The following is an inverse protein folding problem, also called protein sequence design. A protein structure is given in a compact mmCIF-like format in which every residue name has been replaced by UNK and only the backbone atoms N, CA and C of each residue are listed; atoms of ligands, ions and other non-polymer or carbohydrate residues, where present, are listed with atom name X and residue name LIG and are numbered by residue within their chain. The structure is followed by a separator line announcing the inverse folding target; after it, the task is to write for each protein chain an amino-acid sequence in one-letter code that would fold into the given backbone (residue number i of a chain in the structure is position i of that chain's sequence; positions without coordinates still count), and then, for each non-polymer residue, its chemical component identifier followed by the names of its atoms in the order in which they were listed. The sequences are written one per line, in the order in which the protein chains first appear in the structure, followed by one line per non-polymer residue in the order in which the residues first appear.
data_IF_763439462904
#
_entry.id   IF_763439462904
#
_cell.length_a   1.000
_cell.length_b   1.000
_cell.length_c   1.000
_cell.angle_alpha   90.00
_cell.angle_beta   90.00
_cell.angle_gamma   90.00
#
_symmetry.space_group_name_H-M   'P 1'
#
loop_
_entity.id
_entity.type
_entity.pdbx_description
1 polymer ?
#
# COMPACT_ATOMS: atom_id res chain seq x y z
N UNK A 1 7.74 3.78 -34.46
CA UNK A 1 6.71 3.23 -33.65
C UNK A 1 5.22 3.62 -33.89
N UNK A 2 4.91 5.07 -33.63
CA UNK A 2 3.44 5.57 -33.66
C UNK A 2 3.06 4.67 -34.93
N UNK A 3 3.94 5.10 -35.96
CA UNK A 3 3.21 4.75 -37.43
C UNK A 3 3.06 3.30 -37.44
N UNK A 4 3.92 2.05 -36.93
CA UNK A 4 3.45 0.60 -36.45
C UNK A 4 1.88 0.58 -36.38
N UNK A 5 2.11 1.13 -34.55
CA UNK A 5 0.33 1.34 -33.98
C UNK A 5 -0.35 1.93 -35.22
N UNK A 6 -0.12 3.18 -35.96
CA UNK A 6 -1.51 3.49 -36.32
C UNK A 6 -1.55 2.20 -37.91
N UNK A 7 -0.71 1.64 -38.32
CA UNK A 7 -0.57 0.64 -39.66
C UNK A 7 -1.38 -0.68 -38.82
N UNK A 8 -1.11 -1.29 -37.43
CA UNK A 8 -2.05 -2.44 -36.94
C UNK A 8 -3.28 -1.64 -36.61
N UNK A 9 -3.95 -0.39 -35.88
CA UNK A 9 -4.98 0.44 -35.63
C UNK A 9 -6.03 0.14 -37.36
N UNK A 10 -5.38 0.42 -38.16
CA UNK A 10 -6.04 0.23 -39.07
C UNK A 10 -6.49 -1.28 -39.94
N UNK A 11 -5.40 -1.75 -39.87
CA UNK A 11 -5.98 -3.11 -39.85
C UNK A 11 -6.80 -3.81 -39.32
N UNK A 12 -7.17 -3.19 -37.76
CA UNK A 12 -7.67 -3.91 -37.10
C UNK A 12 -9.34 -3.34 -37.09
N UNK A 13 -9.58 -2.25 -37.61
CA UNK A 13 -10.48 -0.95 -37.57
C UNK A 13 -10.57 -0.65 -35.74
N UNK A 14 -9.38 -0.15 -35.39
CA UNK A 14 -9.29 0.88 -33.95
C UNK A 14 -8.83 2.36 -34.56
N UNK A 15 -9.69 3.06 -33.65
CA UNK A 15 -9.43 4.70 -34.40
C UNK A 15 -8.30 4.90 -32.70
N UNK A 16 -7.67 5.49 -32.71
CA UNK A 16 -6.60 5.81 -31.68
C UNK A 16 -7.42 7.82 -31.72
N UNK A 17 -7.65 8.11 -30.51
CA UNK A 17 -8.39 9.18 -30.21
C UNK A 17 -7.23 10.40 -29.64
N UNK A 18 -6.91 10.95 -30.39
CA UNK A 18 -6.19 12.04 -30.66
C UNK A 18 -6.08 12.96 -29.83
N UNK A 19 -7.53 13.58 -29.22
CA UNK A 19 -7.79 14.50 -27.90
C UNK A 19 -7.75 13.62 -26.88
N UNK A 20 -7.70 12.38 -26.85
CA UNK A 20 -7.55 11.86 -25.01
C UNK A 20 -6.11 11.52 -25.32
N UNK A 21 -5.41 10.97 -26.25
CA UNK A 21 -3.84 11.12 -26.36
C UNK A 21 -3.30 11.93 -25.57
N UNK A 22 -2.17 11.43 -24.58
CA UNK A 22 -1.13 12.77 -24.22
C UNK A 22 0.42 12.10 -24.11
N UNK A 23 0.97 12.99 -24.42
CA UNK A 23 2.68 12.45 -24.02
C UNK A 23 3.22 13.30 -23.32
N UNK A 24 4.19 12.92 -22.61
CA UNK A 24 5.07 13.41 -21.77
C UNK A 24 6.91 13.14 -21.85
N UNK A 25 7.63 14.03 -21.79
CA UNK A 25 8.82 14.19 -21.74
C UNK A 25 9.46 13.96 -20.78
N UNK A 26 10.69 12.86 -20.37
CA UNK A 26 11.13 12.83 -19.30
C UNK A 26 12.73 13.34 -19.32
N UNK A 27 12.89 13.86 -18.60
CA UNK A 27 14.39 14.19 -18.67
C UNK A 27 14.45 15.69 -19.28
N UNK A 28 16.14 16.65 -19.09
CA UNK A 28 15.86 17.58 -19.52
C UNK A 28 16.22 17.68 -20.91
N UNK A 29 15.21 17.47 -22.09
CA UNK A 29 14.81 17.61 -23.27
C UNK A 29 14.90 19.52 -23.68
N UNK A 30 15.35 20.03 -24.18
CA UNK A 30 15.04 21.55 -24.70
C UNK A 30 14.10 20.90 -26.11
N UNK A 31 14.14 20.24 -26.79
CA UNK A 31 13.02 20.10 -27.86
C UNK A 31 11.89 19.08 -27.22
N UNK A 32 11.15 19.51 -28.04
CA UNK A 32 9.66 19.20 -28.26
C UNK A 32 9.71 18.65 -28.99
N UNK A 33 9.32 17.78 -29.67
CA UNK A 33 8.18 16.65 -31.26
C UNK A 33 7.38 17.05 -30.69
N UNK A 34 6.77 17.88 -32.20
CA UNK A 34 5.24 17.25 -32.21
C UNK A 34 4.65 15.66 -33.02
N UNK A 35 4.08 15.59 -31.78
CA UNK A 35 3.75 14.01 -32.07
C UNK A 35 2.11 14.02 -32.53
N UNK A 36 1.57 13.25 -33.68
CA UNK A 36 0.56 12.99 -34.22
C UNK A 36 0.07 11.70 -34.13
N UNK A 37 -1.30 11.52 -33.64
CA UNK A 37 -1.88 10.15 -34.47
C UNK A 37 -3.48 10.37 -35.00
N UNK A 38 -3.46 9.60 -36.07
CA UNK A 38 -4.54 9.95 -36.90
C UNK A 38 -4.88 11.66 -37.67
N UNK A 39 -3.34 11.98 -37.74
CA UNK A 39 -3.16 13.87 -38.27
C UNK A 39 -3.84 14.22 -37.24
N UNK A 40 -4.24 13.82 -36.32
CA UNK A 40 -4.76 15.08 -34.82
C UNK A 40 -3.28 15.14 -34.18
N UNK A 41 -2.85 16.08 -33.94
CA UNK A 41 -1.80 17.07 -32.59
C UNK A 41 -2.20 16.51 -31.98
N UNK A 42 -1.32 15.60 -30.84
CA UNK A 42 -1.21 14.86 -29.45
C UNK A 42 -0.64 16.10 -28.70
N UNK A 43 -1.65 16.40 -27.42
CA UNK A 43 -0.67 17.36 -26.77
C UNK A 43 0.22 16.99 -25.61
N UNK A 44 1.13 18.04 -25.64
CA UNK A 44 2.04 18.03 -24.68
C UNK A 44 1.54 18.23 -23.34
N UNK A 45 2.39 16.96 -22.18
CA UNK A 45 1.38 17.40 -21.13
C UNK A 45 3.10 17.25 -19.77
N UNK A 46 2.71 17.89 -18.67
CA UNK A 46 3.59 17.81 -17.75
C UNK A 46 2.90 16.33 -16.50
N UNK A 47 2.06 16.22 -16.41
CA UNK A 47 1.33 15.43 -15.66
C UNK A 47 0.13 14.23 -16.67
N UNK A 48 -0.18 13.09 -16.24
CA UNK A 48 -1.24 12.02 -17.11
C UNK A 48 -1.03 10.93 -16.32
N UNK A 49 -2.42 10.93 -15.94
CA UNK A 49 -2.95 9.34 -15.26
C UNK A 49 -2.97 8.15 -16.08
N UNK A 50 -2.43 7.66 -16.03
CA UNK A 50 -1.58 6.11 -16.72
C UNK A 50 -2.35 4.92 -15.54
N UNK A 51 -3.19 4.26 -15.76
CA UNK A 51 -3.62 3.19 -15.59
C UNK A 51 -3.82 3.03 -14.15
N UNK A 52 -4.04 4.20 -13.48
CA UNK A 52 -4.80 4.94 -12.21
C UNK A 52 -3.51 5.67 -11.50
N UNK A 53 -2.19 5.80 -12.30
CA UNK A 53 -0.88 6.23 -11.71
C UNK A 53 -1.16 7.34 -12.21
N UNK A 54 -0.94 8.57 -11.55
CA UNK A 54 -0.26 9.94 -11.71
C UNK A 54 1.37 9.92 -12.11
N UNK A 55 1.57 9.90 -13.40
CA UNK A 55 2.43 10.28 -14.09
C UNK A 55 3.08 11.69 -14.28
N UNK A 56 4.52 12.03 -13.66
CA UNK A 56 4.70 13.55 -13.71
C UNK A 56 6.43 13.56 -14.39
N UNK A 57 6.40 14.60 -15.43
CA UNK A 57 7.59 14.66 -15.71
C UNK A 57 8.64 15.14 -15.21
N UNK A 58 8.32 16.23 -13.17
CA UNK A 58 8.44 16.57 -12.74
C UNK A 58 8.86 15.82 -11.41
N UNK A 59 9.49 14.60 -11.49
CA UNK A 59 8.93 13.53 -10.56
C UNK A 59 9.47 13.95 -9.03
N UNK A 60 8.18 14.21 -8.42
CA UNK A 60 8.18 14.73 -6.58
C UNK A 60 8.14 13.38 -6.27
N UNK A 61 8.63 12.93 -5.74
CA UNK A 61 9.00 11.61 -4.91
C UNK A 61 7.63 11.68 -3.64
N UNK A 62 7.42 12.47 -3.35
CA UNK A 62 5.94 12.76 -2.14
C UNK A 62 4.41 12.84 -2.80
N UNK A 63 4.05 13.03 -3.87
CA UNK A 63 3.10 13.36 -4.58
C UNK A 63 2.32 11.84 -4.87
N UNK A 64 2.54 10.90 -4.80
CA UNK A 64 1.89 9.81 -5.33
C UNK A 64 1.72 9.13 -3.79
N UNK A 65 1.82 9.44 -2.86
CA UNK A 65 1.72 8.68 -1.68
C UNK A 65 0.93 9.90 -0.58
N UNK A 66 0.96 11.14 -0.85
CA UNK A 66 0.04 11.70 -0.54
C UNK A 66 -1.09 12.04 -1.05
N UNK A 67 -1.27 11.52 -2.50
CA UNK A 67 -2.75 11.30 -3.03
C UNK A 67 -2.66 10.06 -2.37
N UNK A 68 -2.68 9.25 -2.34
CA UNK A 68 -3.10 7.71 -1.70
C UNK A 68 -3.49 8.27 -0.31
N UNK A 69 -2.76 8.86 0.55
CA UNK A 69 -3.43 9.37 2.02
C UNK A 69 -4.51 10.13 1.65
N UNK A 70 -4.94 11.25 1.15
CA UNK A 70 -6.13 11.97 0.94
C UNK A 70 -7.48 11.09 -0.08
N UNK A 71 -7.06 9.78 -0.43
CA UNK A 71 -7.80 9.13 -1.26
C UNK A 71 -8.09 7.87 0.19
N UNK A 72 -7.03 7.23 0.65
CA UNK A 72 -7.23 6.66 1.55
C UNK A 72 -8.36 6.84 2.75
N UNK A 73 -8.28 8.62 3.47
CA UNK A 73 -8.91 8.80 4.32
C UNK A 73 -10.41 9.17 3.63
N UNK A 74 -10.07 9.40 2.90
CA UNK A 74 -11.74 9.87 1.97
C UNK A 74 -12.62 8.06 1.96
N UNK A 75 -12.10 7.16 1.12
CA UNK A 75 -12.50 6.07 1.42
C UNK A 75 -12.97 5.93 3.03
N UNK A 76 -12.12 5.85 3.82
CA UNK A 76 -12.54 5.46 4.95
C UNK A 76 -13.20 6.38 5.82
N UNK A 77 -13.87 7.37 5.56
CA UNK A 77 -14.73 8.45 6.14
C UNK A 77 -15.85 7.94 5.32
N UNK A 78 -16.07 7.96 4.04
CA UNK A 78 -17.37 7.34 3.16
C UNK A 78 -17.13 5.90 3.99
N UNK A 79 -16.32 4.95 4.13
CA UNK A 79 -16.81 3.48 5.00
C UNK A 79 -17.55 3.65 6.38
N UNK A 80 -16.92 4.69 7.10
CA UNK A 80 -17.67 4.89 8.38
C UNK A 80 -19.05 5.87 8.58
N UNK A 81 -19.17 6.03 7.40
CA UNK A 81 -20.72 7.01 7.46
C UNK A 81 -21.91 6.24 6.86
N UNK A 82 -21.30 5.15 6.73
CA UNK A 82 -22.21 3.48 5.86
C UNK A 82 -22.12 2.51 7.15
N UNK A 83 -21.48 2.25 7.60
CA UNK A 83 -20.70 1.16 8.51
C UNK A 83 -20.81 1.86 9.82
N UNK A 84 -21.01 2.57 10.52
CA UNK A 84 -20.61 3.08 12.19
C UNK A 84 -21.58 2.02 12.62
N UNK A 85 -22.93 1.47 12.02
CA UNK A 85 -23.85 0.82 13.17
C UNK A 85 -23.71 -0.56 12.83
N UNK A 86 -22.80 -1.03 12.13
CA UNK A 86 -22.19 -2.62 11.97
C UNK A 86 -21.43 -2.83 13.28
N UNK A 87 -21.79 -4.16 13.81
CA UNK A 87 -20.78 -4.74 14.55
C UNK A 87 -18.86 -5.00 14.06
N UNK A 88 -18.60 -4.49 15.21
CA UNK A 88 -16.71 -4.21 14.98
C UNK A 88 -16.04 -5.57 14.15
N UNK A 89 -16.48 -6.51 14.54
CA UNK A 89 -16.11 -8.03 13.66
C UNK A 89 -16.35 -7.19 12.50
N UNK A 90 -17.71 -7.55 11.94
CA UNK A 90 -18.28 -7.09 10.38
C UNK A 90 -17.44 -5.83 9.74
N UNK A 91 -17.33 -4.24 10.48
CA UNK A 91 -16.86 -3.52 10.13
C UNK A 91 -14.97 -3.56 9.46
N UNK A 92 -14.44 -4.54 10.84
CA UNK A 92 -13.31 -4.61 10.55
C UNK A 92 -12.72 -5.24 9.05
N UNK A 93 -13.73 -6.17 9.04
CA UNK A 93 -13.83 -7.54 7.23
C UNK A 93 -13.67 -6.21 6.31
N UNK A 94 -14.83 -5.23 6.25
CA UNK A 94 -15.49 -4.36 5.54
C UNK A 94 -14.07 -3.58 5.17
N UNK A 95 -13.92 -2.82 6.39
CA UNK A 95 -12.77 -1.95 6.25
C UNK A 95 -11.64 -2.29 5.24
N UNK A 96 -10.99 -3.82 5.95
CA UNK A 96 -9.94 -4.23 4.67
C UNK A 96 -10.15 -4.36 3.40
N UNK A 97 -11.69 -4.52 3.11
CA UNK A 97 -11.81 -5.11 1.66
C UNK A 97 -12.05 -3.42 0.89
N UNK A 98 -12.63 -2.62 1.92
CA UNK A 98 -12.79 -1.15 1.01
C UNK A 98 -11.92 -0.07 1.20
N UNK A 99 -11.21 -0.39 2.16
CA UNK A 99 -9.92 0.45 2.58
C UNK A 99 -8.67 0.44 2.50
N UNK A 100 -8.27 -1.00 2.40
CA UNK A 100 -6.91 -1.75 2.29
C UNK A 100 -6.30 -2.04 1.32
N UNK A 101 -6.58 -1.36 0.31
CA UNK A 101 -6.27 -1.83 -1.41
C UNK A 101 -5.13 -1.01 -1.80
N UNK A 102 -3.89 -0.15 -1.11
CA UNK A 102 -2.95 0.37 -1.09
C UNK A 102 -2.38 0.13 -2.57
N UNK A 103 -3.45 0.55 -3.86
CA UNK A 103 -3.35 0.01 -5.23
C UNK A 103 -1.85 1.02 -5.33
N UNK A 104 -0.82 0.70 -6.19
CA UNK A 104 0.51 1.62 -6.50
C UNK A 104 1.66 1.39 -5.74
N UNK A 105 1.07 1.11 -4.52
CA UNK A 105 2.32 1.44 -3.23
C UNK A 105 3.38 0.24 -3.41
N UNK A 106 4.08 -0.25 -4.33
CA UNK A 106 5.17 -0.67 -5.38
C UNK A 106 6.02 -0.29 -5.94
N UNK A 107 5.06 0.93 -6.40
CA UNK A 107 5.89 2.22 -6.60
C UNK A 107 6.45 3.18 -5.58
N UNK A 108 6.18 3.22 -4.51
CA UNK A 108 6.54 3.82 -3.29
C UNK A 108 7.90 4.29 -2.91
N UNK A 109 8.47 4.93 -2.35
CA UNK A 109 9.76 4.53 -1.64
C UNK A 109 9.81 4.63 -0.52
N UNK A 110 9.43 3.40 -0.23
CA UNK A 110 9.35 3.08 1.76
C UNK A 110 9.77 3.73 2.71
N UNK A 111 11.04 4.51 2.40
CA UNK A 111 11.94 5.04 2.81
C UNK A 111 11.52 6.13 3.35
N UNK A 112 10.26 7.19 2.65
CA UNK A 112 10.16 8.23 2.38
C UNK A 112 9.32 8.57 3.72
N UNK A 113 9.56 9.66 4.25
CA UNK A 113 8.49 9.68 5.74
C UNK A 113 7.00 9.95 6.12
N UNK A 114 6.60 10.23 4.13
CA UNK A 114 5.35 10.35 4.00
C UNK A 114 4.93 8.47 4.30
N UNK A 115 5.48 8.18 3.77
CA UNK A 115 4.88 6.28 4.05
C UNK A 115 4.57 6.12 5.72
N UNK A 116 5.54 6.91 6.44
CA UNK A 116 5.34 6.54 8.34
C UNK A 116 3.90 7.48 8.27
N UNK A 117 3.45 8.82 7.55
CA UNK A 117 2.48 9.94 8.03
C UNK A 117 0.98 8.28 7.41
N UNK A 118 1.43 7.79 6.54
CA UNK A 118 0.47 6.67 6.00
C UNK A 118 0.06 5.37 7.09
N UNK A 119 1.07 5.04 7.41
CA UNK A 119 0.96 4.42 8.48
C UNK A 119 0.03 4.45 9.77
N UNK A 120 0.64 5.98 10.31
CA UNK A 120 -0.25 6.70 11.14
C UNK A 120 -1.63 7.01 10.77
N UNK A 121 -1.47 7.03 9.74
CA UNK A 121 -3.63 7.79 9.38
C UNK A 121 -4.31 6.59 9.17
N UNK A 122 -3.42 5.02 8.70
CA UNK A 122 -3.70 3.90 8.83
C UNK A 122 -4.21 3.29 10.58
N UNK A 123 -3.53 3.65 11.58
CA UNK A 123 -3.25 2.92 12.99
C UNK A 123 -4.78 3.98 13.69
N UNK A 124 -4.64 5.49 13.01
CA UNK A 124 -5.80 5.76 13.54
C UNK A 124 -7.48 5.49 12.90
N UNK A 125 -7.54 4.97 11.31
CA UNK A 125 -8.40 4.01 11.32
C UNK A 125 -8.70 3.22 11.54
N UNK A 126 -7.60 2.11 12.18
CA UNK A 126 -7.96 1.23 12.92
C UNK A 126 -8.46 0.93 14.10
N UNK A 127 -8.16 1.80 15.19
CA UNK A 127 -8.54 2.63 16.79
C UNK A 127 -10.32 2.83 16.11
N UNK A 128 -10.59 3.74 15.41
CA UNK A 128 -11.94 3.99 14.73
C UNK A 128 -12.52 2.74 14.63
N UNK A 129 -12.40 1.71 13.87
CA UNK A 129 -12.71 0.72 13.07
C UNK A 129 -13.07 -0.17 14.03
N UNK A 130 -12.19 -0.15 14.90
CA UNK A 130 -11.96 -1.11 16.28
C UNK A 130 -12.83 -0.63 17.40
N UNK A 131 -13.34 0.80 17.32
CA UNK A 131 -13.64 1.26 18.57
C UNK A 131 -12.81 1.02 19.97
N UNK A 132 -11.84 1.04 19.47
CA UNK A 132 -10.54 0.92 20.79
C UNK A 132 -10.15 2.73 21.11
N UNK A 133 -9.69 2.85 21.97
CA UNK A 133 -9.28 4.00 22.52
C UNK A 133 -8.42 4.45 21.51
N UNK A 134 -8.28 5.57 21.48
CA UNK A 134 -7.12 6.49 20.55
C UNK A 134 -5.60 6.07 20.54
N UNK A 135 -5.52 5.78 22.01
CA UNK A 135 -3.89 5.74 22.59
C UNK A 135 -3.27 4.17 22.65
N UNK A 136 -4.61 3.57 22.05
CA UNK A 136 -4.08 1.57 22.21
C UNK A 136 -2.52 2.05 21.25
N UNK A 137 -1.95 1.01 21.71
CA UNK A 137 -0.68 0.89 21.52
C UNK A 137 -0.88 0.33 20.00
N UNK A 138 0.13 0.68 18.66
CA UNK A 138 0.14 0.43 17.52
C UNK A 138 0.61 -0.82 17.37
N UNK A 139 1.31 -1.84 18.18
CA UNK A 139 1.81 -3.49 17.82
C UNK A 139 0.72 -4.18 18.41
N UNK A 140 -0.71 -3.61 19.45
CA UNK A 140 -2.05 -4.72 19.40
C UNK A 140 -2.82 -4.57 18.52
N UNK A 141 -2.97 -3.42 17.70
CA UNK A 141 -3.92 -3.48 16.60
C UNK A 141 -4.02 -4.38 15.69
N UNK A 142 -2.74 -5.01 15.17
CA UNK A 142 -2.38 -5.67 14.11
C UNK A 142 -3.09 -7.15 15.14
N UNK A 143 -2.92 -7.16 16.19
CA UNK A 143 -3.24 -8.86 17.04
C UNK A 143 -5.30 -8.39 17.14
N UNK A 144 -5.41 -7.32 17.46
CA UNK A 144 -7.03 -7.06 17.60
C UNK A 144 -7.36 -7.21 16.41
N UNK A 145 -7.02 -6.75 15.71
CA UNK A 145 -7.61 -6.78 13.61
C UNK A 145 -7.28 -8.17 13.26
N UNK A 146 -6.30 -8.88 13.42
CA UNK A 146 -6.50 -10.00 12.88
C UNK A 146 -5.35 -9.75 11.40
N UNK A 147 -4.70 -8.88 11.63
CA UNK A 147 -4.26 -8.19 10.17
C UNK A 147 -2.91 -8.28 10.30
N UNK A 148 -2.07 -8.35 9.29
CA UNK A 148 -0.71 -7.78 8.89
C UNK A 148 -0.47 -5.87 9.50
N UNK A 149 0.51 -5.46 10.11
CA UNK A 149 0.63 -3.88 10.12
C UNK A 149 0.47 -3.77 8.37
N UNK A 150 0.96 -2.30 8.52
CA UNK A 150 0.80 -1.55 6.40
C UNK A 150 1.84 -1.51 6.56
N UNK A 151 2.99 -1.34 7.08
CA UNK A 151 4.29 -1.21 6.83
C UNK A 151 4.91 -2.62 6.53
N UNK A 152 4.64 -3.94 7.07
CA UNK A 152 4.57 -4.89 6.51
C UNK A 152 3.81 -5.33 5.37
N UNK A 153 2.88 -4.99 5.26
CA UNK A 153 2.23 -5.10 3.85
C UNK A 153 2.65 -4.56 2.97
N UNK A 154 3.27 -3.26 2.86
CA UNK A 154 4.10 -2.62 2.30
C UNK A 154 5.04 -3.07 1.79
N UNK A 155 5.73 -3.96 2.32
CA UNK A 155 7.19 -4.56 2.18
C UNK A 155 6.92 -5.86 1.65
N UNK A 156 5.85 -6.27 1.81
CA UNK A 156 5.45 -7.49 1.22
C UNK A 156 5.06 -7.26 0.16
N UNK A 157 4.05 -6.56 -0.28
CA UNK A 157 4.24 -5.63 -1.52
C UNK A 157 5.52 -5.23 -2.70
N UNK A 158 6.04 -4.80 -2.49
CA UNK A 158 6.83 -4.46 -2.55
C UNK A 158 8.18 -5.89 -2.83
N UNK A 159 8.40 -6.18 -2.11
CA UNK A 159 9.23 -7.83 -2.61
C UNK A 159 9.09 -8.57 -3.61
N UNK A 160 7.74 -8.50 -3.55
CA UNK A 160 6.47 -9.54 -4.70
C UNK A 160 6.77 -8.98 -6.08
N UNK A 161 6.81 -7.63 -5.82
CA UNK A 161 7.20 -6.57 -7.25
C UNK A 161 8.42 -6.85 -7.60
N UNK A 162 8.78 -6.59 -6.87
CA UNK A 162 10.32 -6.67 -7.37
C UNK A 162 11.30 -8.29 -7.82
N UNK A 163 10.45 -9.43 -7.20
CA UNK A 163 10.81 -10.44 -7.63
C UNK A 163 10.23 -10.68 -9.19
N UNK A 164 8.63 -10.18 -9.22
CA UNK A 164 8.39 -10.19 -10.69
C UNK A 164 9.22 -9.64 -11.82
N UNK A 165 10.10 -8.06 -11.20
CA UNK A 165 10.45 -7.92 -12.05
C UNK A 165 11.78 -8.55 -12.66
N UNK A 166 12.29 -8.94 -11.50
CA UNK A 166 13.92 -9.39 -11.68
C UNK A 166 13.54 -11.09 -12.26
N UNK A 167 12.75 -11.49 -12.47
CA UNK A 167 12.31 -12.68 -12.95
C UNK A 167 11.52 -12.70 -14.20
N UNK A 168 11.68 -11.76 -14.70
CA UNK A 168 10.65 -11.01 -16.05
C UNK A 168 11.49 -11.98 -17.33
N UNK A 169 10.88 -12.09 -18.17
CA UNK A 169 10.91 -12.48 -19.42
C UNK A 169 11.19 -11.58 -19.96
N UNK A 170 10.98 -10.11 -19.69
CA UNK A 170 11.45 -8.90 -20.44
C UNK A 170 13.12 -8.68 -20.35
N UNK A 171 13.99 -9.00 -21.05
CA UNK A 171 15.42 -8.75 -20.59
C UNK A 171 15.76 -7.59 -20.75
N UNK A 172 15.32 -5.95 -21.08
CA UNK A 172 15.40 -4.98 -20.41
C UNK A 172 15.24 -4.42 -19.17
N UNK A 173 13.81 -4.82 -18.78
CA UNK A 173 13.27 -4.74 -17.41
C UNK A 173 14.43 -5.58 -16.61
N UNK A 174 14.87 -6.62 -16.77
CA UNK A 174 15.77 -7.57 -15.83
C UNK A 174 17.51 -6.58 -15.29
N UNK A 175 17.49 -6.28 -16.94
CA UNK A 175 18.92 -5.19 -17.26
C UNK A 175 18.24 -3.83 -15.76
N UNK A 176 17.17 -3.05 -16.35
CA UNK A 176 17.28 -1.93 -15.26
C UNK A 176 17.35 -2.38 -14.25
N UNK A 177 16.69 -3.10 -13.68
CA UNK A 177 16.42 -4.10 -12.53
C UNK A 177 17.63 -3.91 -12.14
N UNK A 178 18.42 -4.74 -12.72
CA UNK A 178 19.93 -5.27 -12.08
C UNK A 178 20.84 -3.58 -11.75
N UNK A 179 21.08 -2.77 -12.66
CA UNK A 179 21.74 -2.06 -12.56
C UNK A 179 20.84 -0.84 -11.74
N UNK A 180 19.71 -1.04 -11.30
CA UNK A 180 19.32 -0.15 -10.33
C UNK A 180 19.24 -0.45 -9.17
N UNK A 181 19.92 -1.95 -8.76
CA UNK A 181 19.78 -2.54 -7.49
C UNK A 181 20.34 -1.75 -6.21
N UNK A 182 21.46 -1.25 -6.86
CA UNK A 182 22.20 -0.72 -5.91
C UNK A 182 22.46 0.11 -5.85
N UNK A 183 21.62 0.98 -6.74
CA UNK A 183 21.72 2.88 -7.09
C UNK A 183 21.12 3.28 -5.80
N UNK A 184 21.48 3.68 -4.58
CA UNK A 184 20.83 4.58 -3.73
C UNK A 184 19.82 5.69 -4.62
N UNK A 185 20.32 6.35 -5.69
CA UNK A 185 20.19 7.17 -5.75
C UNK A 185 18.64 6.73 -6.68
N UNK A 186 17.96 5.94 -6.78
CA UNK A 186 16.94 5.28 -7.29
C UNK A 186 16.03 4.56 -6.52
N UNK A 187 14.57 4.99 -6.21
CA UNK A 187 14.00 4.14 -5.41
C UNK A 187 14.20 2.76 -5.39
N UNK A 188 14.17 2.38 -6.46
CA UNK A 188 14.34 0.35 -6.46
C UNK A 188 15.95 0.37 -5.72
N UNK A 189 16.77 0.80 -5.51
CA UNK A 189 17.52 0.82 -4.75
C UNK A 189 18.02 1.11 -2.78
N UNK A 190 17.02 2.29 -2.61
CA UNK A 190 16.84 2.36 -1.61
C UNK A 190 15.53 1.28 -0.95
N UNK A 191 14.51 0.83 -1.49
CA UNK A 191 14.05 0.20 -0.94
C UNK A 191 14.49 -1.00 -0.54
N UNK A 192 15.43 -1.52 -1.76
CA UNK A 192 15.68 -3.28 -1.18
C UNK A 192 17.19 -2.61 -0.48
N UNK A 193 17.94 -1.82 -0.20
CA UNK A 193 18.68 -1.53 0.86
C UNK A 193 18.21 -1.74 1.93
N UNK A 194 16.81 -1.05 1.96
CA UNK A 194 16.24 -0.95 3.69
C UNK A 194 15.48 -2.23 3.93
N UNK A 195 14.99 -3.15 2.70
CA UNK A 195 14.71 -4.39 2.88
C UNK A 195 15.37 -5.72 3.76
N UNK A 196 16.66 -5.14 2.78
CA UNK A 196 17.87 -6.39 3.11
C UNK A 196 18.04 -6.14 4.72
N UNK A 197 18.10 -4.82 5.13
CA UNK A 197 18.96 -4.99 6.48
C UNK A 197 17.80 -5.42 7.35
N UNK A 198 16.68 -4.71 6.97
CA UNK A 198 15.23 -4.77 8.23
C UNK A 198 14.68 -6.24 7.96
N UNK A 199 15.18 -7.39 7.05
CA UNK A 199 14.67 -8.81 6.78
C UNK A 199 15.72 -9.90 7.01
N UNK A 200 17.24 -9.00 6.91
CA UNK A 200 18.52 -10.05 6.35
C UNK A 200 18.37 -10.74 5.59
N UNK A 201 18.18 -10.14 4.26
CA UNK A 201 18.12 -10.68 3.08
C UNK A 201 19.11 -10.76 2.35
N UNK A 202 19.01 -12.11 1.67
CA UNK A 202 20.78 -12.39 0.57
C UNK A 202 19.17 -12.29 -0.66
N UNK A 203 19.89 -11.37 -1.69
CA UNK A 203 19.65 -11.07 -3.04
C UNK A 203 19.57 -12.32 -3.82
N UNK A 204 20.09 -13.54 -3.51
CA UNK A 204 19.87 -14.80 -4.70
C UNK A 204 18.42 -15.39 -3.67
N UNK A 205 17.86 -15.46 -2.62
CA UNK A 205 17.27 -15.87 -2.07
C UNK A 205 15.71 -15.52 -2.88
N UNK A 206 15.99 -14.49 -3.37
CA UNK A 206 14.51 -13.57 -3.84
C UNK A 206 13.90 -14.32 -5.48
N UNK A 207 15.24 -15.19 -5.88
CA UNK A 207 15.39 -15.73 -7.16
C UNK A 207 14.29 -17.33 -6.71
N UNK A 208 14.25 -17.83 -5.80
CA UNK A 208 14.26 -18.98 -5.26
C UNK A 208 13.10 -19.67 -4.61
N UNK A 209 12.28 -18.45 -3.65
CA UNK A 209 11.18 -18.33 -2.83
C UNK A 209 9.97 -18.15 -3.46
N UNK A 210 8.78 -18.37 -3.72
CA UNK A 210 7.56 -18.04 -3.96
C UNK A 210 6.83 -17.27 -3.27
N UNK A 211 5.86 -16.03 -4.07
CA UNK A 211 5.09 -15.41 -3.28
C UNK A 211 4.98 -15.34 -2.15
N UNK A 212 4.18 -16.91 -1.48
CA UNK A 212 3.35 -17.27 -0.29
C UNK A 212 4.49 -17.22 0.58
N UNK A 213 6.37 -17.88 0.12
CA UNK A 213 6.52 -17.98 1.45
C UNK A 213 7.54 -16.93 1.32
N UNK A 214 7.31 -15.30 0.48
CA UNK A 214 8.16 -14.05 0.49
C UNK A 214 7.24 -13.10 1.77
N UNK A 215 5.96 -13.50 1.37
CA UNK A 215 4.99 -13.32 2.66
C UNK A 215 4.86 -13.93 4.11
N UNK A 216 5.11 -14.89 3.69
CA UNK A 216 4.99 -16.09 5.43
C UNK A 216 6.43 -15.41 6.22
N UNK A 217 7.92 -15.03 5.00
CA UNK A 217 8.78 -14.88 5.75
C UNK A 217 8.91 -13.36 6.50
N UNK A 218 8.15 -12.21 5.89
CA UNK A 218 8.38 -11.37 6.31
C UNK A 218 7.24 -11.16 7.42
N UNK A 219 5.92 -11.97 7.75
CA UNK A 219 5.04 -12.33 8.34
C UNK A 219 5.93 -12.80 9.76
N UNK A 220 6.96 -13.95 9.41
CA UNK A 220 7.31 -14.24 11.22
C UNK A 220 8.29 -13.93 11.18
N UNK A 221 8.83 -12.61 10.94
CA UNK A 221 10.13 -11.70 11.05
C UNK A 221 9.32 -11.10 12.03
N UNK A 222 8.35 -9.78 11.96
CA UNK A 222 7.66 -9.22 12.25
C UNK A 222 6.87 -9.98 13.61
N UNK A 223 6.36 -11.36 13.81
CA UNK A 223 6.07 -11.97 14.89
C UNK A 223 7.21 -11.89 15.54
N UNK A 224 8.02 -12.15 15.48
CA UNK A 224 9.16 -12.61 16.29
C UNK A 224 9.78 -11.27 17.19
N UNK A 225 9.39 -10.58 16.54
CA UNK A 225 9.51 -8.88 16.93
C UNK A 225 8.71 -8.16 18.02
N UNK A 226 7.60 -9.22 18.22
CA UNK A 226 6.67 -8.52 18.92
C UNK A 226 6.21 -9.39 20.79
N UNK A 227 6.21 -8.44 21.51
CA UNK A 227 6.36 -8.73 22.61
C UNK A 227 4.96 -10.36 22.75
N UNK A 228 5.26 -10.96 23.65
CA UNK A 228 4.31 -12.15 23.91
C UNK A 228 3.24 -11.65 24.58
N UNK A 229 3.23 -11.01 25.63
CA UNK A 229 2.30 -9.78 26.38
C UNK A 229 1.38 -9.12 25.50
N UNK A 230 1.80 -8.91 24.51
CA UNK A 230 0.49 -8.49 23.53
C UNK A 230 -0.51 -9.15 23.17
N UNK A 231 -0.36 -10.59 22.45
CA UNK A 231 -1.04 -11.25 22.68
C UNK A 231 -2.15 -11.87 23.46
N UNK A 232 -1.42 -12.04 24.66
CA UNK A 232 -2.98 -12.37 26.17
C UNK A 232 -3.77 -10.86 25.93
N UNK A 233 -2.93 -9.51 25.96
CA UNK A 233 -3.99 -8.46 25.53
C UNK A 233 -5.05 -8.12 24.56
N UNK A 234 -4.32 -8.53 23.49
CA UNK A 234 -4.82 -8.37 22.24
C UNK A 234 -6.54 -9.59 22.17
N UNK A 235 -6.10 -10.95 22.65
CA UNK A 235 -6.96 -12.07 22.84
C UNK A 235 -8.26 -11.30 24.20
N UNK A 236 -7.73 -10.52 24.90
CA UNK A 236 -8.44 -10.11 25.77
C UNK A 236 -9.33 -8.91 25.47
N UNK A 237 -9.19 -8.01 24.83
CA UNK A 237 -9.55 -6.98 24.26
C UNK A 237 -10.30 -7.26 23.24
N UNK A 238 -10.11 -8.21 22.23
CA UNK A 238 -11.02 -9.11 21.39
C UNK A 238 -12.71 -9.51 21.99
N UNK A 239 -12.67 -10.16 23.18
CA UNK A 239 -12.92 -10.99 23.76
C UNK A 239 -14.27 -9.69 24.47
N UNK A 240 -13.44 -9.28 24.93
CA UNK A 240 -13.74 -7.80 25.55
C UNK A 240 -14.86 -6.97 24.45
N UNK A 241 -14.39 -6.69 23.29
CA UNK A 241 -15.36 -5.87 22.66
C UNK A 241 -16.30 -6.86 21.80
N UNK A 242 -16.27 -8.20 21.89
CA UNK A 242 -17.71 -9.40 21.45
C UNK A 242 -18.77 -9.35 22.30
N UNK A 243 -17.84 -8.99 23.36
CA UNK A 243 -19.02 -9.07 24.76
C UNK A 243 -19.69 -8.13 24.91
N UNK A 244 -19.23 -6.84 24.92
CA UNK A 244 -19.76 -5.38 24.82
C UNK A 244 -20.78 -5.40 23.79
N UNK A 245 -20.47 -5.83 22.43
CA UNK A 245 -21.03 -5.80 21.21
C UNK A 245 -22.62 -7.10 20.86
N UNK A 246 -22.58 -7.88 22.06
CA UNK A 246 -23.45 -9.25 22.32
C UNK A 246 -24.56 -8.81 23.42
N UNK A 247 -23.97 -7.78 23.90
CA UNK A 247 -24.93 -7.37 25.27
C UNK A 247 -25.04 -8.16 26.36
N UNK A 248 -24.03 -8.93 26.57
CA UNK A 248 -24.03 -10.13 27.38
C UNK A 248 -23.32 -9.51 28.54
N UNK A 249 -24.35 -8.97 29.08
CA UNK A 249 -23.97 -7.67 30.47
C UNK A 249 -23.60 -8.70 31.76
N UNK A 250 -24.10 -10.03 31.95
CA UNK A 250 -24.26 -10.61 33.29
C UNK A 250 -22.77 -10.49 34.09
N UNK A 251 -21.84 -10.60 33.52
CA UNK A 251 -20.55 -10.17 34.04
C UNK A 251 -19.42 -8.80 34.66
N UNK A 252 -19.71 -8.38 33.22
CA UNK A 252 -19.33 -6.59 33.69
C UNK A 252 -20.19 -5.82 33.01
N UNK A 253 -20.22 -4.44 33.88
CA UNK A 253 -20.88 -3.38 33.55
C UNK A 253 -19.98 -2.64 31.83
N UNK A 254 -20.69 -2.37 31.10
CA UNK A 254 -20.53 -1.30 29.75
C UNK A 254 -19.01 -0.33 30.56
N UNK A 255 -19.27 -0.09 31.40
CA UNK A 255 -18.40 0.65 32.03
C UNK A 255 -17.09 0.03 32.49
N UNK A 256 -17.41 -0.86 33.12
CA UNK A 256 -16.04 -1.72 33.60
C UNK A 256 -15.60 -2.80 32.23
N UNK A 257 -16.30 -2.45 30.71
CA UNK A 257 -15.46 -3.40 29.70
C UNK A 257 -14.73 -2.35 28.97
N UNK A 258 -15.41 -0.92 29.16
CA UNK A 258 -14.37 0.03 28.56
C UNK A 258 -13.01 0.65 29.96
N UNK A 259 -13.27 0.53 31.02
CA UNK A 259 -12.42 0.54 31.95
C UNK A 259 -11.34 -0.72 31.73
N UNK A 260 -11.25 -1.61 31.11
CA UNK A 260 -10.62 -3.00 30.93
C UNK A 260 -9.71 -2.62 29.76
N UNK A 261 -10.54 -2.25 28.96
CA UNK A 261 -10.18 -1.77 27.36
C UNK A 261 -9.04 -0.67 27.28
N UNK A 262 -9.16 0.07 28.16
CA UNK A 262 -8.77 1.88 28.32
C UNK A 262 -7.38 1.28 29.41
N UNK A 263 -7.14 0.60 30.26
CA UNK A 263 -6.27 -0.28 30.90
C UNK A 263 -5.37 -0.69 30.26
N UNK A 264 -5.85 -1.86 29.61
CA UNK A 264 -5.21 -2.67 28.62
C UNK A 264 -4.63 -2.06 27.25
N UNK A 265 -4.78 -1.50 26.51
CA UNK A 265 -4.39 -0.26 25.59
C UNK A 265 -3.47 0.41 25.79
N UNK A 266 -3.15 0.80 27.11
CA UNK A 266 -2.12 1.97 27.67
C UNK A 266 -0.90 1.25 28.34
N UNK A 267 -1.44 0.77 28.76
CA UNK A 267 -0.42 -0.96 29.52
C UNK A 267 1.41 -1.11 28.20
#
# INVERSE_FOLDING_TARGET
MIKICEEYADDHNILFNGKKSKYLVFGNYEYSPTIKVNNEQVPKCDSAIHLGHMLNTKYTKNTLIEESIKSFNKSFYGFMSKFDGCNTTVRNKLFHQYCSSMYGSQLWDLTNKNVENMCIQWWNAHRRGLSVPGRTHCDLLPLIADNLPLEVKLDCKYNVFFKSVSTSDNELLKYVAKCKLFDHSSTLGRNMTHLIHKYDLQIDDFHSLSRSKINEWCYNRWFTEINMDYFAYAQIIRELIIMKENRCTRLFSNNDCNFIIDYLCIS
#
